data_IF_232815623367
#
_entry.id   IF_232815623367
#
_cell.length_a   1.000
_cell.length_b   1.000
_cell.length_c   1.000
_cell.angle_alpha   90.00
_cell.angle_beta   90.00
_cell.angle_gamma   90.00
#
_symmetry.space_group_name_H-M   'P 1'
#
loop_
_entity.id
_entity.type
_entity.pdbx_description
1 polymer ?
#
# COMPACT_ATOMS: atom_id res chain seq x y z
N UNK A 1 1.57 -15.83 36.61
CA UNK A 1 1.32 -15.18 35.95
C UNK A 1 3.07 -15.13 35.17
N UNK A 2 3.05 -13.94 33.91
CA UNK A 2 4.62 -13.47 33.43
C UNK A 2 4.84 -14.59 32.45
N UNK A 3 4.24 -14.63 30.75
CA UNK A 3 4.66 -15.62 30.17
C UNK A 3 4.82 -14.69 28.37
N UNK A 4 3.94 -13.68 28.81
CA UNK A 4 4.12 -12.24 27.60
C UNK A 4 5.22 -11.33 27.65
N UNK A 5 6.44 -11.45 26.66
CA UNK A 5 6.96 -10.60 26.15
C UNK A 5 6.15 -9.62 25.91
N UNK A 6 6.69 -8.19 26.25
CA UNK A 6 5.71 -7.14 25.48
C UNK A 6 5.97 -7.13 23.67
N UNK A 7 7.63 -7.40 23.84
CA UNK A 7 8.24 -7.49 22.55
C UNK A 7 7.68 -8.73 21.53
N UNK A 8 7.02 -9.58 22.08
CA UNK A 8 6.46 -10.57 21.38
C UNK A 8 5.49 -10.36 20.84
N UNK A 9 4.12 -9.70 21.85
CA UNK A 9 2.90 -9.05 21.02
C UNK A 9 2.85 -7.96 20.34
N UNK A 10 4.33 -7.23 20.44
CA UNK A 10 4.56 -6.34 19.79
C UNK A 10 4.62 -6.68 18.02
N UNK A 11 5.47 -7.58 18.04
CA UNK A 11 5.97 -7.91 16.94
C UNK A 11 4.97 -8.83 15.89
N UNK A 12 4.27 -9.45 16.55
CA UNK A 12 3.18 -10.33 16.06
C UNK A 12 2.05 -9.35 15.50
N UNK A 13 1.63 -8.18 16.41
CA UNK A 13 1.17 -7.19 15.35
C UNK A 13 1.11 -6.19 15.18
N UNK A 14 2.52 -6.05 14.73
CA UNK A 14 3.36 -5.06 13.51
C UNK A 14 3.20 -6.32 12.73
N UNK A 15 3.83 -7.04 12.37
CA UNK A 15 3.98 -8.38 11.27
C UNK A 15 2.71 -8.32 10.78
N UNK A 16 1.06 -8.69 11.32
CA UNK A 16 -0.22 -8.50 10.64
C UNK A 16 -0.41 -7.08 10.12
N UNK A 17 0.01 -5.79 10.70
CA UNK A 17 -0.34 -4.88 10.04
C UNK A 17 0.69 -4.67 9.15
N UNK A 18 1.79 -4.82 9.17
CA UNK A 18 3.05 -5.13 7.63
C UNK A 18 2.20 -5.78 6.84
N UNK A 19 2.08 -6.85 7.29
CA UNK A 19 1.45 -7.77 5.91
C UNK A 19 0.17 -7.41 5.09
N UNK A 20 -0.91 -6.65 5.74
CA UNK A 20 -1.63 -5.86 5.25
C UNK A 20 -1.33 -5.02 4.24
N UNK A 21 -0.76 -4.37 5.11
CA UNK A 21 -0.04 -2.73 3.98
C UNK A 21 0.67 -3.03 2.92
N UNK A 22 1.50 -4.20 3.08
CA UNK A 22 2.46 -4.58 1.81
C UNK A 22 1.55 -4.64 0.64
N UNK A 23 0.45 -5.93 0.98
CA UNK A 23 -0.86 -5.69 -0.01
C UNK A 23 -1.23 -5.12 -0.35
N UNK A 24 -1.37 -3.84 0.44
CA UNK A 24 -2.23 -2.56 -0.13
C UNK A 24 -1.22 -1.87 -1.21
N UNK A 25 0.03 -1.64 -0.74
CA UNK A 25 1.39 -1.13 -1.34
C UNK A 25 1.33 -1.43 -3.42
N UNK A 26 1.34 -3.30 -3.26
CA UNK A 26 1.23 -3.91 -3.84
C UNK A 26 0.51 -3.36 -5.28
N UNK A 27 -0.94 -3.36 -4.46
CA UNK A 27 -2.06 -3.37 -5.26
C UNK A 27 -2.21 -1.24 -5.54
N UNK A 28 -2.09 -0.59 -5.13
CA UNK A 28 -2.05 0.64 -5.21
C UNK A 28 -0.53 1.19 -6.70
N UNK A 29 0.64 0.56 -6.40
CA UNK A 29 1.61 0.35 -7.64
C UNK A 29 0.95 0.12 -8.59
N UNK A 30 0.65 -1.12 -8.89
CA UNK A 30 0.00 -1.65 -9.86
C UNK A 30 -1.10 -1.17 -10.01
N UNK A 31 -1.94 -0.06 -9.74
CA UNK A 31 -2.98 0.52 -10.58
C UNK A 31 -2.20 2.03 -11.00
N UNK A 32 -1.25 2.64 -10.19
CA UNK A 32 -0.45 3.71 -10.83
C UNK A 32 -0.02 3.12 -11.79
N UNK A 33 0.47 1.91 -12.32
CA UNK A 33 1.44 1.44 -13.27
C UNK A 33 0.47 1.84 -14.78
N UNK A 34 -0.74 0.97 -14.45
CA UNK A 34 -1.69 0.72 -15.11
C UNK A 34 -2.13 1.62 -15.96
N UNK A 35 -2.87 2.84 -15.02
CA UNK A 35 -2.81 3.93 -15.25
C UNK A 35 -2.01 4.68 -16.29
N UNK A 36 -0.54 4.71 -16.05
CA UNK A 36 0.53 5.25 -16.49
C UNK A 36 0.31 4.75 -17.71
N UNK A 37 0.49 3.49 -17.99
CA UNK A 37 0.40 2.21 -19.26
C UNK A 37 -0.83 3.24 -20.63
N UNK A 38 -1.97 2.91 -19.79
CA UNK A 38 -3.17 3.13 -20.20
C UNK A 38 -3.15 4.69 -21.05
N UNK A 39 -2.88 5.52 -20.50
CA UNK A 39 -3.39 7.21 -20.25
C UNK A 39 -2.13 7.56 -20.48
N UNK A 40 -0.82 7.36 -20.44
CA UNK A 40 0.39 8.14 -20.68
C UNK A 40 0.71 8.87 -19.40
N UNK A 41 2.24 9.52 -19.27
CA UNK A 41 2.82 9.28 -17.43
C UNK A 41 2.16 11.21 -16.92
N UNK A 42 1.71 11.81 -17.88
CA UNK A 42 1.07 12.90 -17.41
C UNK A 42 -0.17 12.67 -16.10
N UNK A 43 0.09 13.17 -15.16
CA UNK A 43 -1.33 12.76 -14.21
C UNK A 43 -2.30 14.07 -14.43
N UNK A 44 -2.15 14.88 -15.23
CA UNK A 44 -2.73 16.01 -15.75
C UNK A 44 -3.75 16.24 -16.46
N UNK A 45 -3.34 14.80 -17.46
CA UNK A 45 -3.76 14.71 -18.68
C UNK A 45 -4.51 13.54 -18.08
N UNK A 46 -4.50 13.18 -17.03
CA UNK A 46 -4.75 11.32 -16.80
C UNK A 46 -5.38 11.72 -15.14
N UNK A 47 -7.01 11.41 -15.56
CA UNK A 47 -7.93 11.73 -14.27
C UNK A 47 -7.48 10.39 -13.47
N UNK A 48 -7.34 8.95 -14.46
CA UNK A 48 -7.11 7.82 -14.07
C UNK A 48 -5.58 7.83 -13.16
N UNK A 49 -4.75 8.45 -13.50
CA UNK A 49 -3.22 8.36 -12.78
C UNK A 49 -3.55 9.01 -11.84
N UNK A 50 -4.40 10.80 -11.96
CA UNK A 50 -4.51 11.48 -10.65
C UNK A 50 -4.80 10.79 -9.75
N UNK A 51 -6.66 9.93 -10.21
CA UNK A 51 -6.85 9.58 -8.80
C UNK A 51 -6.41 7.98 -8.24
N UNK A 52 -5.28 7.40 -9.23
CA UNK A 52 -4.41 6.73 -8.52
C UNK A 52 -3.46 6.87 -7.64
N UNK A 53 -2.62 8.64 -8.02
CA UNK A 53 -1.92 8.87 -6.85
C UNK A 53 -2.54 9.45 -5.44
N UNK A 54 -3.46 10.08 -5.72
CA UNK A 54 -4.38 10.53 -4.50
C UNK A 54 -4.87 8.92 -3.74
N UNK A 55 -5.17 8.54 -4.13
CA UNK A 55 -5.50 6.90 -3.41
C UNK A 55 -4.28 6.07 -2.71
N UNK A 56 -3.02 6.50 -3.03
CA UNK A 56 -1.94 5.60 -2.64
C UNK A 56 -1.11 6.55 -1.52
#
# INVERSE_FOLDING_TARGET
>A
MSGHSKWSTIKHKKGAADAKRGQLFTKLSKAIIVAAKEGGADPAANLSLQNAIEKA
#
